data_IF_614710556520
#
_entry.id   IF_614710556520
#
_cell.length_a   1.000
_cell.length_b   1.000
_cell.length_c   1.000
_cell.angle_alpha   90.00
_cell.angle_beta   90.00
_cell.angle_gamma   90.00
#
_symmetry.space_group_name_H-M   'P 1'
#
loop_
_entity.id
_entity.type
_entity.pdbx_description
1 polymer ?
#
# COMPACT_ATOMS: atom_id res chain seq x y z
N UNK A 1 -25.17 -4.07 4.19
CA UNK A 1 -24.94 -2.58 3.15
C UNK A 1 -25.33 -2.83 1.78
N UNK A 2 -26.43 -2.13 1.68
CA UNK A 2 -26.78 -1.87 -0.01
C UNK A 2 -25.54 -0.86 -0.92
N UNK A 3 -25.54 -1.34 -2.25
CA UNK A 3 -24.95 -0.42 -3.03
C UNK A 3 -25.45 1.08 -2.73
N UNK A 4 -26.67 1.36 -2.60
CA UNK A 4 -27.51 3.06 -2.60
C UNK A 4 -27.00 3.27 -1.02
N UNK A 5 -27.22 2.94 -0.02
CA UNK A 5 -26.73 3.40 1.54
C UNK A 5 -25.64 4.10 1.08
N UNK A 6 -24.41 3.70 0.57
CA UNK A 6 -23.08 4.21 0.62
C UNK A 6 -23.01 5.54 -0.44
N UNK A 7 -24.01 5.21 -1.92
CA UNK A 7 -23.87 6.45 -2.61
C UNK A 7 -25.25 7.61 -2.13
N UNK A 8 -25.54 7.57 -1.49
CA UNK A 8 -26.14 8.62 -0.94
C UNK A 8 -25.33 9.54 -0.02
N UNK A 9 -24.81 8.67 0.78
CA UNK A 9 -24.07 9.24 2.26
C UNK A 9 -22.77 10.21 1.35
N UNK A 10 -22.08 9.40 0.40
CA UNK A 10 -21.15 10.14 -0.65
C UNK A 10 -21.72 11.37 -1.11
N UNK A 11 -23.02 11.27 -1.58
CA UNK A 11 -23.58 12.55 -2.27
C UNK A 11 -23.84 13.52 -1.40
N UNK A 12 -24.71 13.36 -0.37
CA UNK A 12 -24.81 14.33 1.30
C UNK A 12 -23.34 14.88 1.20
N UNK A 13 -22.06 13.90 1.70
CA UNK A 13 -20.88 14.36 1.67
C UNK A 13 -20.06 15.53 1.09
N UNK A 14 -20.48 14.97 -0.68
CA UNK A 14 -19.97 16.58 -1.41
C UNK A 14 -20.82 17.62 -1.32
N UNK A 15 -22.42 17.49 -1.25
CA UNK A 15 -22.69 18.53 -1.38
C UNK A 15 -22.69 19.47 -0.22
N UNK A 16 -22.63 18.62 1.72
CA UNK A 16 -21.90 19.76 2.34
C UNK A 16 -20.98 19.94 2.15
N UNK A 17 -19.22 19.73 1.71
CA UNK A 17 -18.50 20.07 1.37
C UNK A 17 -18.10 20.86 0.60
N UNK A 18 -19.02 20.95 -0.18
CA UNK A 18 -19.43 22.15 -1.76
C UNK A 18 -19.92 23.33 -1.18
N UNK A 19 -20.96 23.19 -0.10
CA UNK A 19 -21.59 24.53 0.39
C UNK A 19 -20.77 24.84 1.71
N UNK A 20 -19.66 24.04 2.35
CA UNK A 20 -19.29 24.60 3.10
C UNK A 20 -19.78 24.78 4.51
N UNK A 21 -20.93 23.77 4.77
CA UNK A 21 -21.65 23.71 6.09
C UNK A 21 -21.15 22.89 7.05
N UNK A 22 -20.13 23.14 8.38
CA UNK A 22 -19.41 22.06 8.52
C UNK A 22 -20.75 21.17 9.90
N UNK A 23 -21.36 21.60 9.60
CA UNK A 23 -22.50 20.94 10.53
C UNK A 23 -22.94 19.65 9.75
N UNK A 24 -23.88 20.08 8.34
CA UNK A 24 -23.72 19.54 7.12
C UNK A 24 -22.87 18.07 6.54
N UNK A 25 -21.40 18.66 6.96
CA UNK A 25 -20.47 17.65 6.96
C UNK A 25 -20.20 16.42 7.79
N UNK A 26 -20.62 17.01 9.11
CA UNK A 26 -20.57 16.12 10.17
C UNK A 26 -21.91 15.59 10.45
N UNK A 27 -22.88 15.61 10.05
CA UNK A 27 -23.90 14.95 9.95
C UNK A 27 -24.03 13.66 9.08
N UNK A 28 -23.31 14.25 7.52
CA UNK A 28 -23.34 13.01 6.64
C UNK A 28 -21.80 11.75 7.21
N UNK A 29 -21.23 12.65 7.83
CA UNK A 29 -19.95 11.48 8.07
C UNK A 29 -20.45 10.96 8.88
N UNK A 30 -21.71 11.22 10.25
CA UNK A 30 -21.71 10.15 11.17
C UNK A 30 -22.83 9.09 10.47
N UNK A 31 -23.43 9.54 9.33
CA UNK A 31 -24.11 8.46 9.03
C UNK A 31 -23.44 7.55 8.29
N UNK A 32 -22.28 7.71 8.18
CA UNK A 32 -20.94 6.90 7.56
C UNK A 32 -20.80 5.83 8.41
N UNK A 33 -20.58 6.57 9.80
CA UNK A 33 -19.79 5.72 11.36
C UNK A 33 -20.80 4.96 11.75
N UNK A 34 -22.30 5.52 11.31
CA UNK A 34 -23.20 4.60 12.05
C UNK A 34 -23.65 3.81 11.08
N UNK A 35 -22.83 3.03 10.21
CA UNK A 35 -22.99 1.75 9.44
C UNK A 35 -22.75 0.37 10.20
N UNK A 36 -23.44 -0.53 10.25
CA UNK A 36 -23.13 -2.11 11.65
C UNK A 36 -21.62 -2.29 11.40
N UNK A 37 -21.01 -2.39 10.27
CA UNK A 37 -19.41 -3.02 10.55
C UNK A 37 -18.82 -1.90 10.80
N UNK A 38 -18.78 -0.28 10.32
CA UNK A 38 -18.11 0.97 10.69
C UNK A 38 -18.34 0.68 12.40
N UNK A 39 -19.51 1.19 12.93
CA UNK A 39 -20.00 1.45 14.10
C UNK A 39 -19.55 -0.06 15.00
N UNK A 40 -19.41 -1.33 14.50
CA UNK A 40 -18.85 -2.18 15.22
C UNK A 40 -16.83 -1.95 15.32
N UNK A 41 -16.76 -1.47 14.53
CA UNK A 41 -15.28 -0.93 14.51
C UNK A 41 -14.21 -2.14 13.80
N UNK A 42 -15.00 -3.00 12.82
CA UNK A 42 -14.59 -4.33 12.52
C UNK A 42 -13.48 -3.82 11.66
N UNK A 43 -12.61 -4.88 10.82
CA UNK A 43 -11.62 -4.61 10.02
C UNK A 43 -12.30 -4.50 8.58
N UNK A 44 -11.81 -3.00 8.12
CA UNK A 44 -12.42 -3.13 6.56
C UNK A 44 -11.89 -3.82 5.52
N UNK A 45 -12.33 -4.04 4.80
CA UNK A 45 -12.08 -5.24 4.15
C UNK A 45 -11.46 -4.21 2.80
N UNK A 46 -10.61 -4.64 1.57
CA UNK A 46 -9.73 -3.67 0.71
C UNK A 46 -11.21 -2.89 -0.36
N UNK A 47 -12.52 -3.72 -0.45
CA UNK A 47 -13.50 -3.21 -1.54
C UNK A 47 -14.05 -2.73 -0.64
N UNK A 48 -14.22 -2.02 0.59
CA UNK A 48 -14.79 -1.21 1.55
C UNK A 48 -14.23 0.29 1.35
N UNK A 49 -12.76 -0.22 1.68
CA UNK A 49 -11.41 0.90 1.75
C UNK A 49 -11.72 1.41 -0.02
N UNK A 50 -11.27 0.67 -0.83
CA UNK A 50 -11.64 1.65 -2.53
C UNK A 50 -12.99 2.11 -2.96
N UNK A 51 -14.36 1.92 -2.07
CA UNK A 51 -15.50 2.27 -2.77
C UNK A 51 -16.38 2.94 -1.58
N UNK A 52 -15.47 2.99 -1.01
CA UNK A 52 -16.18 3.94 -0.01
C UNK A 52 -15.31 4.93 0.95
N UNK A 53 -14.28 4.29 1.52
CA UNK A 53 -12.82 5.47 2.61
C UNK A 53 -12.57 6.37 1.21
N UNK A 54 -12.15 5.26 -0.06
CA UNK A 54 -11.30 6.72 -0.46
C UNK A 54 -11.94 7.57 -0.82
N UNK A 55 -13.14 7.38 -1.87
CA UNK A 55 -14.19 8.64 -2.16
C UNK A 55 -14.56 9.37 -1.44
N UNK A 56 -14.87 9.03 0.00
CA UNK A 56 -15.15 10.06 1.26
C UNK A 56 -14.06 11.26 1.19
N UNK A 57 -13.00 10.56 1.77
CA UNK A 57 -12.11 11.19 1.87
C UNK A 57 -11.83 12.60 1.02
N UNK A 58 -11.61 11.75 -0.32
CA UNK A 58 -11.36 12.76 -1.29
C UNK A 58 -12.37 13.76 -1.68
N UNK A 59 -14.13 13.59 -0.72
CA UNK A 59 -14.87 14.37 -1.03
C UNK A 59 -14.13 15.74 0.02
N UNK A 60 -14.04 15.18 1.29
CA UNK A 60 -13.18 16.49 2.31
C UNK A 60 -12.43 17.26 1.83
N UNK A 61 -11.59 16.28 0.99
CA UNK A 61 -9.91 17.45 0.48
C UNK A 61 -10.34 18.62 0.88
N UNK A 62 -11.45 19.44 0.52
CA UNK A 62 -11.42 21.11 0.55
C UNK A 62 -11.57 21.57 1.88
N UNK A 63 -11.85 20.65 3.05
CA UNK A 63 -11.92 21.53 4.14
C UNK A 63 -10.83 21.86 4.69
N UNK A 64 -10.74 22.49 5.83
CA UNK A 64 -9.63 22.81 6.34
C UNK A 64 -8.66 21.81 7.26
N UNK A 65 -6.58 21.90 6.88
CA UNK A 65 -6.77 20.50 7.85
C UNK A 65 -6.52 20.86 9.08
N UNK A 66 -7.44 22.06 10.25
CA UNK A 66 -7.96 21.79 11.44
C UNK A 66 -8.81 21.12 11.69
N UNK A 67 -10.35 20.80 10.76
CA UNK A 67 -11.38 19.99 10.61
C UNK A 67 -10.80 18.77 10.35
N UNK A 68 -10.05 18.36 9.64
CA UNK A 68 -10.05 16.89 9.28
C UNK A 68 -9.09 16.09 10.31
N UNK A 69 -7.72 16.96 11.04
CA UNK A 69 -7.14 16.52 12.49
C UNK A 69 -7.87 15.97 13.30
N UNK A 70 -9.21 16.19 13.57
CA UNK A 70 -10.15 15.60 14.86
C UNK A 70 -10.13 13.98 14.32
N UNK A 71 -10.48 13.76 13.43
CA UNK A 71 -11.04 12.41 12.40
C UNK A 71 -9.58 11.84 12.59
N UNK A 72 -7.91 12.42 12.56
CA UNK A 72 -7.42 11.19 12.96
C UNK A 72 -7.44 10.55 14.49
N UNK A 73 -8.00 11.41 15.48
CA UNK A 73 -8.32 10.84 17.11
C UNK A 73 -9.17 10.08 16.79
N UNK A 74 -10.11 10.40 15.86
CA UNK A 74 -11.95 8.86 16.29
C UNK A 74 -11.41 7.92 16.37
N UNK A 75 -12.71 7.18 17.55
CA UNK A 75 -12.32 5.69 18.33
C UNK A 75 -12.60 4.79 16.62
N UNK A 76 -13.47 4.96 15.73
CA UNK A 76 -13.64 4.09 14.75
C UNK A 76 -12.17 3.95 14.17
N UNK A 77 -11.91 3.10 13.21
CA UNK A 77 -10.67 3.07 12.24
C UNK A 77 -10.98 3.40 11.00
N UNK A 78 -12.78 3.59 10.42
CA UNK A 78 -13.22 3.88 9.06
C UNK A 78 -13.34 5.79 9.48
N UNK A 79 -13.54 6.45 10.19
CA UNK A 79 -13.33 7.42 10.88
C UNK A 79 -11.83 8.20 10.45
N UNK A 80 -10.46 7.58 11.34
CA UNK A 80 -9.40 8.24 10.86
C UNK A 80 -8.91 7.91 9.88
N UNK A 81 -9.47 6.17 9.25
CA UNK A 81 -9.19 6.39 7.62
C UNK A 81 -9.29 7.32 6.68
N UNK A 82 -10.79 7.84 6.87
CA UNK A 82 -11.29 9.36 6.17
C UNK A 82 -10.61 10.66 6.12
N UNK A 83 -10.28 10.44 7.60
CA UNK A 83 -9.20 12.02 7.53
C UNK A 83 -8.01 11.73 7.23
N UNK A 84 -7.16 9.96 7.24
CA UNK A 84 -5.90 10.00 6.61
C UNK A 84 -6.32 10.39 5.20
N UNK A 85 -7.12 9.79 4.04
CA UNK A 85 -7.23 9.90 2.72
C UNK A 85 -7.56 11.19 2.87
N UNK A 86 -8.26 12.38 3.28
CA UNK A 86 -8.17 13.62 3.12
C UNK A 86 -7.13 14.18 3.04
N UNK A 87 -6.27 14.19 4.32
CA UNK A 87 -4.95 14.74 4.31
C UNK A 87 -4.32 14.37 3.14
N UNK A 88 -4.39 13.39 3.16
CA UNK A 88 -3.22 12.63 1.68
C UNK A 88 -3.02 13.29 0.29
N UNK A 89 -4.28 13.62 -0.11
CA UNK A 89 -5.25 14.08 -1.15
C UNK A 89 -4.77 15.61 -0.77
N UNK A 90 -5.15 16.28 -0.33
CA UNK A 90 -4.46 18.09 0.36
C UNK A 90 -3.15 17.56 0.13
N UNK A 91 -2.10 17.03 0.92
CA UNK A 91 -0.91 16.63 0.78
C UNK A 91 -0.18 16.81 -0.95
N UNK A 92 -0.56 16.00 -1.66
CA UNK A 92 -0.07 15.80 -2.58
C UNK A 92 -1.19 16.89 -3.65
N UNK A 93 -2.14 17.85 -3.44
CA UNK A 93 -2.52 18.63 -4.16
C UNK A 93 -1.51 19.81 -3.84
N UNK A 94 -0.58 19.22 -3.17
CA UNK A 94 0.29 21.25 -2.46
C UNK A 94 -0.88 22.32 -1.76
N UNK A 95 -1.94 21.74 -0.72
CA UNK A 95 -2.56 22.41 -0.21
C UNK A 95 -2.08 22.74 1.37
N UNK A 96 -3.28 22.60 2.18
CA UNK A 96 -3.23 23.09 3.72
C UNK A 96 -2.23 22.09 4.50
N UNK A 97 -2.19 20.73 4.24
CA UNK A 97 -1.51 19.46 4.84
C UNK A 97 -0.41 19.21 4.26
N UNK A 98 0.15 19.08 5.07
CA UNK A 98 2.26 18.83 5.25
C UNK A 98 2.42 17.44 5.66
N UNK A 99 3.86 16.78 5.48
CA UNK A 99 4.13 15.52 5.68
C UNK A 99 3.93 15.05 6.94
N UNK A 100 4.31 16.16 8.13
CA UNK A 100 3.79 16.06 9.86
C UNK A 100 2.39 15.68 9.89
N UNK A 101 1.85 15.98 9.10
CA UNK A 101 -0.11 16.05 9.09
C UNK A 101 -0.43 14.05 8.90
N UNK A 102 1.00 13.21 7.81
CA UNK A 102 0.20 12.35 7.92
C UNK A 102 1.31 11.25 8.60
N UNK A 103 1.84 11.64 9.64
CA UNK A 103 2.67 10.75 10.60
C UNK A 103 2.25 10.24 11.40
N UNK A 104 0.57 10.41 11.40
CA UNK A 104 -0.21 10.12 12.52
C UNK A 104 -1.15 8.40 11.92
N UNK A 105 -1.63 9.07 10.75
CA UNK A 105 -2.07 7.82 10.05
C UNK A 105 -0.80 6.59 9.55
N UNK A 106 0.30 7.46 9.30
CA UNK A 106 1.04 6.63 8.79
C UNK A 106 1.57 5.15 10.12
N UNK A 107 1.74 6.01 11.58
CA UNK A 107 1.75 5.12 12.55
C UNK A 107 0.92 4.88 12.96
N UNK A 108 -0.50 4.70 12.67
CA UNK A 108 -1.84 4.35 13.36
C UNK A 108 -1.80 2.47 13.52
N UNK A 109 -2.52 2.22 14.70
CA UNK A 109 -2.28 0.75 15.24
C UNK A 109 -2.41 -0.40 13.66
N UNK A 110 -4.12 0.08 13.40
CA UNK A 110 -4.61 -0.59 12.53
C UNK A 110 -4.06 -0.37 10.73
N UNK A 111 -3.89 -1.71 10.36
CA UNK A 111 -3.09 -1.81 9.27
C UNK A 111 -4.40 -1.16 7.86
N UNK A 112 -5.78 -1.20 8.25
CA UNK A 112 -6.39 -0.98 7.65
C UNK A 112 -6.55 0.97 7.39
N UNK A 113 -6.10 1.37 8.37
CA UNK A 113 -6.15 2.65 7.99
C UNK A 113 -4.42 3.18 7.56
N UNK A 114 -3.77 2.53 7.62
CA UNK A 114 -2.79 2.56 7.02
C UNK A 114 -2.70 2.21 5.26
N UNK A 115 -3.38 1.45 5.32
CA UNK A 115 -3.91 0.87 3.71
C UNK A 115 -4.74 2.02 3.35
N UNK A 116 -5.56 2.38 4.03
CA UNK A 116 -6.52 3.92 3.02
C UNK A 116 -5.55 4.74 2.57
N UNK A 117 -4.81 5.51 3.68
CA UNK A 117 -3.43 6.33 3.62
C UNK A 117 -2.76 5.93 2.14
N UNK A 118 -2.18 5.07 2.16
CA UNK A 118 -1.09 4.21 1.16
C UNK A 118 -1.83 4.58 -0.28
N UNK A 119 -2.82 3.86 -0.61
CA UNK A 119 -3.95 3.82 -1.12
C UNK A 119 -4.19 4.94 -1.94
N UNK A 120 -4.73 6.40 -1.07
CA UNK A 120 -5.07 7.41 -1.26
C UNK A 120 -3.32 7.85 -2.15
N UNK A 121 -2.20 7.96 -1.33
CA UNK A 121 -1.49 8.59 -1.89
C UNK A 121 -0.54 7.68 -2.94
N UNK A 122 -1.19 6.84 -3.69
CA UNK A 122 -0.81 5.79 -4.52
C UNK A 122 -1.73 6.27 -6.08
N UNK A 123 -3.06 6.56 -5.88
CA UNK A 123 -3.88 6.67 -6.79
C UNK A 123 -3.54 8.56 -6.78
N UNK A 124 -3.41 9.49 -5.88
CA UNK A 124 -3.30 11.05 -6.22
C UNK A 124 -1.90 11.53 -6.56
N UNK A 125 -1.22 10.72 -5.71
CA UNK A 125 0.54 11.19 -5.85
C UNK A 125 1.22 11.05 -7.27
N UNK A 126 0.38 10.10 -8.26
CA UNK A 126 1.10 9.71 -9.30
C UNK A 126 1.34 10.97 -9.86
N UNK A 127 0.25 12.06 -9.84
CA UNK A 127 0.47 13.37 -10.23
C UNK A 127 1.86 14.12 -9.82
N UNK A 128 2.28 13.80 -8.64
CA UNK A 128 3.20 14.49 -7.80
C UNK A 128 4.24 13.66 -7.29
N UNK A 129 4.71 12.96 -8.37
CA UNK A 129 5.77 12.00 -7.94
C UNK A 129 7.05 12.46 -6.84
N UNK A 130 7.38 13.60 -7.36
CA UNK A 130 8.59 13.88 -6.69
C UNK A 130 8.53 14.24 -4.88
N UNK A 131 7.19 14.83 -4.67
CA UNK A 131 6.43 15.06 -3.36
C UNK A 131 6.57 13.68 -2.69
N UNK A 132 5.92 12.36 -3.52
CA UNK A 132 5.66 11.37 -2.87
C UNK A 132 7.50 10.78 -2.85
N UNK A 133 7.91 11.03 -3.47
CA UNK A 133 9.95 10.35 -3.11
C UNK A 133 9.94 10.88 -2.11
N UNK A 134 9.87 12.20 -1.40
CA UNK A 134 10.20 12.79 -0.35
C UNK A 134 9.46 12.49 0.80
N UNK A 135 8.89 11.89 0.33
CA UNK A 135 7.81 12.19 1.68
C UNK A 135 7.99 10.32 2.35
N UNK A 136 8.33 9.27 1.04
CA UNK A 136 8.32 7.79 0.80
C UNK A 136 9.91 7.35 1.62
N UNK A 137 11.28 8.10 1.20
CA UNK A 137 12.71 7.99 1.42
C UNK A 137 12.52 8.15 3.16
N UNK A 138 12.14 9.51 3.89
CA UNK A 138 12.36 9.04 5.31
C UNK A 138 11.59 8.05 6.04
N UNK A 139 10.13 7.87 5.51
CA UNK A 139 9.19 7.21 5.61
C UNK A 139 9.91 5.23 5.77
N UNK A 140 10.60 4.97 4.45
CA UNK A 140 11.56 3.52 4.96
C UNK A 140 12.78 3.26 5.59
N UNK A 141 13.32 4.85 6.27
CA UNK A 141 14.22 4.58 7.48
C UNK A 141 14.05 4.65 8.39
N UNK A 142 12.37 5.48 8.63
CA UNK A 142 12.31 5.04 10.15
C UNK A 142 12.25 3.65 10.79
N UNK A 143 12.40 3.77 12.14
CA UNK A 143 13.09 2.74 13.24
C UNK A 143 11.67 1.81 12.72
N UNK A 144 10.38 2.33 13.36
CA UNK A 144 9.30 2.34 13.14
C UNK A 144 8.99 1.00 11.87
N UNK A 145 8.10 -0.26 11.77
CA UNK A 145 7.48 -0.80 10.97
C UNK A 145 6.54 0.03 10.38
N UNK A 146 5.86 0.88 11.13
CA UNK A 146 4.15 1.11 10.56
C UNK A 146 4.67 2.14 9.31
N UNK A 147 5.48 3.34 9.34
CA UNK A 147 5.46 4.33 8.22
C UNK A 147 6.46 3.56 6.96
N UNK A 148 7.10 2.69 7.29
CA UNK A 148 7.66 1.52 6.16
C UNK A 148 7.04 0.86 5.39
N UNK A 149 5.66 0.18 6.09
CA UNK A 149 4.68 -0.20 5.21
C UNK A 149 3.78 0.65 4.59
N UNK A 150 3.76 1.43 5.22
CA UNK A 150 2.94 2.68 4.65
C UNK A 150 3.43 3.00 3.20
N UNK A 151 4.66 3.39 3.75
CA UNK A 151 5.79 3.65 2.19
C UNK A 151 5.58 2.73 0.92
N UNK A 152 5.91 1.22 1.40
CA UNK A 152 5.66 0.24 0.40
C UNK A 152 4.24 0.10 -0.44
N UNK A 153 3.32 0.83 0.11
CA UNK A 153 1.45 0.39 -0.44
C UNK A 153 1.74 1.76 -1.57
N UNK A 154 2.33 2.63 -1.25
CA UNK A 154 2.33 3.70 -2.37
C UNK A 154 3.39 4.03 -3.13
N UNK A 155 5.00 3.42 -3.07
CA UNK A 155 5.71 3.52 -3.89
C UNK A 155 5.81 2.44 -5.22
N UNK A 156 4.63 1.84 -5.89
CA UNK A 156 4.51 1.85 -7.30
C UNK A 156 3.76 3.02 -7.87
N UNK A 157 2.80 3.75 -7.30
CA UNK A 157 2.91 4.77 -8.02
C UNK A 157 4.37 6.00 -8.52
N UNK A 158 5.29 5.92 -8.40
CA UNK A 158 7.03 6.02 -8.68
C UNK A 158 7.20 5.49 -9.11
N UNK A 159 6.94 4.54 -9.88
CA UNK A 159 7.88 3.61 -10.74
C UNK A 159 7.95 4.52 -11.83
N UNK A 160 7.22 4.85 -12.63
CA UNK A 160 8.06 5.95 -14.26
C UNK A 160 8.53 6.53 -13.74
N UNK A 161 8.81 7.31 -12.76
CA UNK A 161 9.63 8.30 -12.56
C UNK A 161 11.32 8.26 -11.51
N UNK A 162 10.11 7.19 -10.39
CA UNK A 162 11.93 7.19 -10.08
C UNK A 162 12.56 5.38 -9.43
N UNK A 163 11.91 4.78 -10.53
CA UNK A 163 11.83 3.34 -10.41
C UNK A 163 13.48 3.02 -10.09
N UNK A 164 14.15 3.09 -10.92
CA UNK A 164 15.84 2.49 -10.90
C UNK A 164 16.41 3.14 -9.45
N UNK A 165 15.83 4.23 -8.39
CA UNK A 165 16.56 4.81 -7.53
C UNK A 165 15.76 4.23 -6.19
N UNK A 166 14.71 3.70 -6.76
CA UNK A 166 13.67 2.94 -5.62
C UNK A 166 14.38 1.39 -5.13
N UNK A 167 14.96 1.16 -6.28
CA UNK A 167 15.64 -0.23 -6.07
C UNK A 167 16.42 -0.31 -5.08
N UNK A 168 17.10 0.97 -4.93
CA UNK A 168 18.62 1.19 -3.65
C UNK A 168 17.68 0.95 -2.31
N UNK A 169 16.34 1.89 -2.23
CA UNK A 169 15.64 1.94 -0.95
C UNK A 169 15.26 0.32 -0.24
N UNK A 170 14.59 -0.25 -1.45
CA UNK A 170 14.24 -1.74 -1.38
C UNK A 170 15.11 -2.95 -0.74
N UNK A 171 16.15 -2.38 -1.35
CA UNK A 171 17.23 -3.88 -1.29
C UNK A 171 17.22 -3.96 0.10
N UNK A 172 17.54 -3.37 1.45
CA UNK A 172 17.77 -3.30 2.91
C UNK A 172 16.62 -3.82 3.48
N UNK A 173 15.18 -3.80 3.03
CA UNK A 173 14.24 -4.29 3.31
C UNK A 173 14.11 -5.81 2.81
N UNK A 174 14.97 -6.18 2.16
CA UNK A 174 15.02 -7.84 2.24
C UNK A 174 14.96 -8.30 3.37
N UNK A 175 15.80 -7.85 4.28
CA UNK A 175 15.73 -8.51 5.26
C UNK A 175 15.43 -7.54 6.73
N UNK A 176 14.19 -6.86 6.52
CA UNK A 176 13.84 -6.58 7.41
C UNK A 176 13.26 -6.93 8.66
N UNK A 177 13.67 -7.01 10.01
CA UNK A 177 13.13 -7.74 10.65
C UNK A 177 11.32 -7.61 10.88
N UNK A 178 10.70 -7.41 10.86
CA UNK A 178 9.38 -6.81 10.63
C UNK A 178 8.47 -8.12 9.66
N UNK A 179 7.51 -8.72 10.29
CA UNK A 179 7.02 -9.33 9.22
C UNK A 179 5.94 -8.32 8.22
N UNK A 180 5.16 -7.20 8.37
CA UNK A 180 4.59 -6.67 7.95
C UNK A 180 5.38 -6.16 7.19
N UNK A 181 6.16 -5.26 7.25
CA UNK A 181 7.21 -4.63 6.14
C UNK A 181 7.60 -5.78 5.09
N UNK A 182 8.04 -7.16 5.77
CA UNK A 182 8.13 -7.79 4.26
C UNK A 182 7.10 -8.43 3.57
N UNK A 183 5.86 -8.25 4.31
CA UNK A 183 4.74 -8.23 3.06
C UNK A 183 4.43 -7.43 2.19
N UNK A 184 4.52 -6.24 2.58
CA UNK A 184 4.06 -5.11 2.01
C UNK A 184 5.05 -4.85 0.62
N UNK A 185 6.30 -5.44 1.16
CA UNK A 185 7.75 -5.13 0.35
C UNK A 185 7.03 -6.11 -0.80
N UNK A 186 7.13 -6.91 -0.76
CA UNK A 186 6.85 -8.46 -1.67
C UNK A 186 5.29 -7.86 -2.70
N UNK A 187 4.42 -7.51 -2.11
CA UNK A 187 2.91 -7.16 -2.75
C UNK A 187 3.77 -5.71 -3.72
N UNK A 188 4.71 -4.96 -3.58
CA UNK A 188 5.21 -3.85 -3.15
C UNK A 188 6.56 -4.11 -5.15
N UNK A 189 6.83 -5.11 -5.03
CA UNK A 189 8.22 -5.85 -6.06
C UNK A 189 6.87 -6.23 -7.25
N UNK A 190 5.96 -6.95 -6.67
CA UNK A 190 5.24 -7.58 -7.39
C UNK A 190 4.66 -6.62 -8.54
N UNK A 191 3.96 -5.43 -7.91
CA UNK A 191 3.47 -4.03 -8.30
C UNK A 191 4.19 -3.41 -8.92
N UNK A 192 5.59 -3.14 -8.50
CA UNK A 192 6.68 -2.74 -9.76
C UNK A 192 6.63 -3.62 -11.09
N UNK A 193 6.84 -5.28 -10.86
CA UNK A 193 7.28 -5.90 -11.81
C UNK A 193 6.24 -5.59 -12.89
N UNK A 194 4.67 -5.66 -12.49
CA UNK A 194 3.69 -5.32 -13.31
C UNK A 194 3.58 -3.74 -13.86
N UNK A 195 4.52 -3.29 -13.68
CA UNK A 195 4.42 -1.52 -14.19
C UNK A 195 5.99 -1.73 -14.98
N UNK A 196 6.29 -2.48 -15.38
CA UNK A 196 7.52 -2.68 -16.48
C UNK A 196 8.68 -2.48 -16.01
N UNK A 197 8.73 -3.06 -14.73
CA UNK A 197 10.42 -2.85 -13.76
C UNK A 197 10.66 -3.84 -13.63
N UNK A 198 10.21 -5.32 -13.98
CA UNK A 198 10.17 -6.71 -14.33
C UNK A 198 11.88 -7.06 -14.11
N UNK A 199 12.76 -6.83 -14.91
CA UNK A 199 14.34 -6.89 -14.89
C UNK A 199 14.86 -6.22 -13.50
N UNK A 200 14.28 -5.05 -13.10
CA UNK A 200 15.13 -4.62 -12.04
C UNK A 200 14.83 -5.30 -10.43
N UNK A 201 13.38 -5.79 -10.62
CA UNK A 201 13.03 -6.72 -9.75
C UNK A 201 13.64 -8.20 -9.52
N UNK A 202 13.39 -8.36 -10.81
CA UNK A 202 14.65 -10.04 -10.94
C UNK A 202 16.04 -9.77 -10.73
N UNK A 203 16.01 -8.68 -11.01
CA UNK A 203 17.98 -8.19 -10.16
C UNK A 203 18.43 -8.56 -9.22
N UNK A 204 17.13 -7.51 -8.22
CA UNK A 204 17.47 -7.66 -7.06
C UNK A 204 16.76 -9.18 -6.27
N UNK A 205 15.85 -9.77 -6.91
CA UNK A 205 15.57 -11.06 -6.24
C UNK A 205 17.06 -12.07 -6.97
N UNK A 206 17.16 -11.96 -7.62
CA UNK A 206 18.78 -13.02 -7.91
C UNK A 206 20.28 -12.36 -6.93
N UNK A 207 19.89 -10.91 -6.58
CA UNK A 207 20.93 -10.50 -5.42
C UNK A 207 20.93 -11.06 -4.03
N UNK A 208 19.72 -11.46 -3.59
CA UNK A 208 19.05 -12.02 -2.30
C UNK A 208 18.98 -13.39 -2.39
N UNK A 209 18.94 -14.02 -4.05
CA UNK A 209 19.05 -15.62 -3.64
C UNK A 209 20.50 -16.00 -3.58
N UNK A 210 21.61 -15.58 -4.02
CA UNK A 210 22.98 -15.59 -3.69
C UNK A 210 23.08 -14.88 -2.93
N UNK A 211 22.14 -14.54 -1.43
CA UNK A 211 22.84 -14.50 0.14
C UNK A 211 23.10 -15.31 0.66
N UNK A 212 24.42 -15.71 2.03
CA UNK A 212 23.75 -16.61 2.42
C UNK A 212 22.69 -17.48 3.56
N UNK A 213 22.03 -16.69 3.63
CA UNK A 213 20.83 -16.77 4.04
C UNK A 213 19.67 -15.98 3.81
N UNK A 214 18.81 -16.22 2.43
CA UNK A 214 18.11 -15.42 1.71
C UNK A 214 16.94 -15.45 2.36
N UNK A 215 16.47 -14.55 2.12
CA UNK A 215 14.92 -14.00 2.46
C UNK A 215 13.75 -15.18 1.26
N UNK A 216 13.88 -16.28 1.43
CA UNK A 216 13.02 -17.23 0.71
C UNK A 216 11.25 -17.23 0.35
N UNK A 217 11.04 -16.43 1.49
CA UNK A 217 9.81 -15.88 1.90
C UNK A 217 9.33 -15.27 0.93
N UNK A 218 10.15 -13.72 1.19
CA UNK A 218 9.88 -12.54 0.38
C UNK A 218 10.08 -13.12 -1.45
N UNK A 219 10.80 -13.79 -1.77
CA UNK A 219 11.41 -14.21 -3.00
C UNK A 219 10.61 -15.14 -3.68
N UNK A 220 10.25 -16.20 -3.35
CA UNK A 220 8.97 -17.22 -3.44
C UNK A 220 7.80 -16.10 -3.78
N UNK A 221 7.05 -14.98 -2.43
CA UNK A 221 6.34 -14.77 -2.67
C UNK A 221 5.54 -13.90 -3.57
N UNK A 222 7.40 -13.04 -4.39
CA UNK A 222 7.47 -11.70 -5.49
C UNK A 222 7.20 -13.26 -7.06
N UNK A 223 7.68 -14.32 -6.54
CA UNK A 223 7.88 -14.86 -8.10
C UNK A 223 6.67 -15.59 -7.91
N UNK A 224 5.96 -16.00 -6.95
CA UNK A 224 4.81 -16.63 -7.24
C UNK A 224 3.78 -16.13 -8.45
N UNK A 225 3.70 -14.49 -8.70
CA UNK A 225 3.07 -13.36 -9.62
C UNK A 225 3.23 -14.06 -11.26
N UNK A 226 1.70 -14.26 -11.33
CA UNK A 226 1.80 -14.20 -13.14
C UNK A 226 3.10 -13.43 -14.02
N UNK A 227 3.61 -12.52 -13.63
CA UNK A 227 4.38 -11.52 -14.50
C UNK A 227 5.59 -12.00 -14.13
N UNK A 228 5.88 -13.08 -13.31
CA UNK A 228 7.46 -13.93 -13.13
C UNK A 228 7.26 -14.80 -14.15
N UNK A 229 6.00 -15.52 -15.01
CA UNK A 229 6.26 -16.63 -15.91
C UNK A 229 6.51 -16.01 -17.01
N UNK A 230 6.49 -14.62 -17.40
CA UNK A 230 7.14 -14.10 -18.51
C UNK A 230 8.41 -13.80 -18.54
N UNK A 231 9.31 -14.31 -17.60
CA UNK A 231 10.77 -14.34 -17.19
C UNK A 231 11.27 -15.51 -17.09
N UNK A 232 11.04 -17.07 -17.50
CA UNK A 232 11.42 -18.19 -17.28
C UNK A 232 12.36 -18.03 -16.85
N UNK A 233 13.48 -17.76 -18.04
CA UNK A 233 14.77 -18.27 -17.57
C UNK A 233 15.08 -17.86 -16.10
N UNK A 234 15.12 -16.12 -16.05
CA UNK A 234 15.26 -15.47 -14.84
C UNK A 234 14.84 -16.18 -13.26
N UNK A 235 13.59 -16.39 -13.31
CA UNK A 235 12.67 -17.33 -12.41
C UNK A 235 13.31 -18.20 -12.41
N UNK A 236 13.90 -19.35 -13.57
CA UNK A 236 13.98 -20.66 -12.99
C UNK A 236 15.42 -20.43 -12.16
N UNK A 237 16.16 -19.47 -12.51
CA UNK A 237 18.09 -19.45 -12.43
C UNK A 237 17.54 -19.10 -10.83
N UNK A 238 16.86 -18.17 -10.54
CA UNK A 238 16.50 -17.39 -9.09
C UNK A 238 16.19 -18.57 -8.38
N UNK A 239 15.13 -19.45 -8.65
CA UNK A 239 14.74 -21.02 -8.10
C UNK A 239 16.06 -21.92 -7.61
N UNK A 240 17.19 -22.22 -8.64
CA UNK A 240 17.68 -23.01 -8.56
C UNK A 240 18.78 -22.83 -7.86
N UNK A 241 19.27 -21.14 -7.77
CA UNK A 241 19.78 -20.41 -6.80
C UNK A 241 19.49 -20.86 -5.25
N UNK A 242 18.11 -20.74 -5.06
CA UNK A 242 17.41 -20.56 -3.96
C UNK A 242 17.48 -22.05 -3.48
N UNK A 243 17.23 -22.92 -3.77
CA UNK A 243 16.84 -24.01 -3.94
C UNK A 243 18.04 -25.03 -3.27
N UNK A 244 19.45 -24.41 -3.97
CA UNK A 244 20.67 -25.34 -3.35
C UNK A 244 20.91 -24.39 -2.37
N UNK A 245 20.46 -23.42 -1.10
CA UNK A 245 20.25 -23.22 0.25
C UNK A 245 19.59 -24.61 1.35
N UNK A 246 20.19 -24.32 1.91
CA UNK A 246 19.39 -25.14 3.55
C UNK A 246 18.06 -24.32 3.69
N UNK A 247 17.00 -25.35 3.84
CA UNK A 247 15.46 -24.92 4.47
C UNK A 247 14.38 -23.73 3.55
N UNK A 248 14.69 -23.90 2.39
CA UNK A 248 14.42 -23.26 1.30
C UNK A 248 13.15 -23.92 0.35
N UNK A 249 13.34 -25.32 0.52
CA UNK A 249 12.64 -26.49 -0.28
C UNK A 249 10.96 -26.08 -0.68
N UNK A 250 10.35 -25.92 0.77
CA UNK A 250 8.53 -25.48 0.92
C UNK A 250 8.31 -24.86 0.32
N UNK A 251 9.60 -23.56 0.23
CA UNK A 251 9.03 -22.23 -0.58
C UNK A 251 8.93 -22.50 -2.48
N UNK A 252 10.21 -22.70 -2.24
CA UNK A 252 10.67 -23.24 -4.08
C UNK A 252 9.52 -24.16 -4.61
N UNK A 253 8.75 -25.16 -3.82
CA UNK A 253 8.16 -26.34 -4.43
C UNK A 253 6.85 -25.15 -4.28
N UNK A 254 6.46 -24.70 -3.23
CA UNK A 254 5.58 -23.61 -3.68
C UNK A 254 5.19 -22.94 -4.96
N UNK A 255 5.98 -22.43 -4.98
CA UNK A 255 6.62 -21.15 -5.96
C UNK A 255 6.46 -21.56 -7.56
N UNK A 256 7.03 -22.94 -7.79
CA UNK A 256 7.10 -23.43 -9.11
C UNK A 256 4.88 -23.98 -9.00
N UNK A 257 4.73 -24.58 -8.05
CA UNK A 257 2.94 -24.64 -8.31
C UNK A 257 2.55 -23.65 -9.12
N UNK A 258 2.80 -22.44 -8.09
CA UNK A 258 2.34 -21.14 -8.32
C UNK A 258 2.85 -20.77 -9.94
N UNK A 259 3.98 -21.40 -10.61
CA UNK A 259 4.22 -20.59 -12.05
C UNK A 259 3.96 -21.83 -12.60
N UNK A 260 3.58 -22.83 -12.33
CA UNK A 260 2.69 -24.30 -13.54
C UNK A 260 1.22 -23.73 -13.72
N UNK A 261 0.51 -22.98 -12.93
CA UNK A 261 -0.32 -22.60 -12.42
C UNK A 261 -1.17 -21.28 -13.34
N UNK A 262 0.36 -20.84 -13.96
CA UNK A 262 0.42 -19.31 -14.89
C UNK A 262 1.08 -20.41 -16.50
N UNK A 263 1.22 -21.76 -16.41
CA UNK A 263 1.81 -22.14 -17.53
C UNK A 263 3.28 -22.33 -18.09
N UNK A 264 3.71 -21.83 -16.25
CA UNK A 264 5.06 -22.30 -16.73
C UNK A 264 5.63 -23.62 -15.91
N UNK A 265 5.83 -24.86 -16.40
CA UNK A 265 7.25 -25.49 -15.85
C UNK A 265 8.58 -25.65 -15.70
N UNK A 266 9.06 -25.73 -14.52
CA UNK A 266 9.95 -25.57 -13.79
C UNK A 266 10.25 -26.88 -13.67
N UNK A 267 11.51 -27.36 -13.91
CA UNK A 267 12.10 -28.40 -13.56
C UNK A 267 13.70 -28.30 -12.80
N UNK A 268 13.37 -28.25 -10.97
CA UNK A 268 14.31 -27.97 -10.55
C UNK A 268 15.27 -29.19 -10.34
N UNK A 269 16.37 -29.57 -10.71
CA UNK A 269 17.04 -31.28 -10.42
C UNK A 269 18.17 -30.64 -9.58
#
# INVERSE_FOLDING_TARGET
MTKNDSRQILRDLKAATLLGDPEAVDLALNGLLALPGVAANDRMNPGFIEKVILPVGEALKPLKTSHLRPLLAHPLAAGRAVGAVALANQFVSGMDATAKDLRKPANDSREDVRAALGLALRESGSKAPAKLYDLAVPWLLEPSPKPRTSALIFLPALAESHGKRLMGLLEPLGADPDREVRAALAEALSALARAGFAESVLGLLALWAAETHPNAWVISRVLSGSWAAEHPAEAESILRELSSKPGTSSQVSSTIEALARHGLEIEIS
#
